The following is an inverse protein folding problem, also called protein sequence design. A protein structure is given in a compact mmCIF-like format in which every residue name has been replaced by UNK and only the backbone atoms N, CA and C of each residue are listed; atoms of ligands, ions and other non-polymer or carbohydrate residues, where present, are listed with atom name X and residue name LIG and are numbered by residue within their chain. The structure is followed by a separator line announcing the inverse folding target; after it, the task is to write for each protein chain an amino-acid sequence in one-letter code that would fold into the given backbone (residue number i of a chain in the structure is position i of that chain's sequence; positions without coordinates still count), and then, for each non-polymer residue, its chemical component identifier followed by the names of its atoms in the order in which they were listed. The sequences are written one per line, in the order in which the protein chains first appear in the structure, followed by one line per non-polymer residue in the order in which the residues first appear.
data_IF_930689741190
#
_entry.id   IF_930689741190
#
_cell.length_a   1.000
_cell.length_b   1.000
_cell.length_c   1.000
_cell.angle_alpha   90.00
_cell.angle_beta   90.00
_cell.angle_gamma   90.00
#
_symmetry.space_group_name_H-M   'P 1'
#
loop_
_entity.id
_entity.type
_entity.pdbx_description
1 polymer ?
#
# COMPACT_ATOMS: atom_id res chain seq x y z
N UNK A 1 -27.63 22.11 -2.98
CA UNK A 1 -26.63 21.23 -1.97
C UNK A 1 -25.74 20.55 -2.71
N UNK A 2 -24.13 20.95 -3.14
CA UNK A 2 -23.60 20.59 -3.74
C UNK A 2 -22.87 18.91 -3.26
N UNK A 3 -23.00 18.07 -4.71
CA UNK A 3 -22.69 16.40 -4.57
C UNK A 3 -21.20 16.82 -4.28
N UNK A 4 -20.84 16.69 -2.83
CA UNK A 4 -18.93 16.20 -3.51
C UNK A 4 -18.68 14.61 -3.85
N UNK A 5 -18.13 14.86 -4.83
CA UNK A 5 -17.74 13.95 -6.00
C UNK A 5 -17.21 12.73 -4.80
N UNK A 6 -17.74 11.59 -4.78
CA UNK A 6 -16.92 10.42 -4.09
C UNK A 6 -16.09 10.25 -5.12
N UNK A 7 -15.13 9.70 -4.76
CA UNK A 7 -13.73 9.01 -5.70
C UNK A 7 -14.22 7.72 -6.14
N UNK A 8 -14.54 7.27 -7.43
CA UNK A 8 -14.53 6.17 -7.95
C UNK A 8 -13.44 5.60 -7.82
N UNK A 9 -13.36 4.05 -7.06
CA UNK A 9 -12.08 3.37 -6.31
C UNK A 9 -12.47 2.54 -7.77
N UNK A 10 -11.31 2.57 -8.53
CA UNK A 10 -11.28 1.29 -9.47
C UNK A 10 -10.34 0.32 -8.95
N UNK A 11 -10.95 -1.15 -8.96
CA UNK A 11 -10.04 -2.00 -8.15
C UNK A 11 -9.23 -2.31 -9.96
N UNK A 12 -7.95 -2.85 -10.01
CA UNK A 12 -7.18 -3.46 -10.79
C UNK A 12 -6.67 -4.86 -10.75
N UNK A 13 -7.70 -5.95 -10.99
CA UNK A 13 -7.27 -7.13 -10.88
C UNK A 13 -6.34 -7.89 -11.57
N UNK A 14 -5.42 -8.29 -11.34
CA UNK A 14 -4.31 -8.93 -12.37
C UNK A 14 -3.89 -10.27 -11.94
N UNK A 15 -4.34 -11.29 -12.95
CA UNK A 15 -4.33 -12.51 -12.99
C UNK A 15 -3.28 -13.33 -13.42
N UNK A 16 -2.70 -14.36 -13.24
CA UNK A 16 -1.12 -14.38 -13.44
C UNK A 16 -1.23 -16.50 -13.09
N UNK A 17 -0.76 -17.26 -14.10
CA UNK A 17 -0.80 -19.03 -14.39
C UNK A 17 0.23 -19.57 -13.71
N UNK A 18 -0.32 -20.54 -12.58
CA UNK A 18 0.53 -21.30 -11.91
C UNK A 18 0.51 -21.07 -10.24
N UNK A 19 0.23 -20.30 -9.47
CA UNK A 19 0.28 -20.10 -7.99
C UNK A 19 -1.28 -19.61 -7.73
N UNK A 20 -1.69 -20.08 -7.37
CA UNK A 20 -3.51 -19.81 -6.76
C UNK A 20 -3.64 -18.44 -5.82
N UNK A 21 -4.53 -17.55 -6.39
CA UNK A 21 -5.21 -16.81 -6.07
C UNK A 21 -5.23 -15.13 -5.83
N UNK A 22 -6.13 -14.14 -5.48
CA UNK A 22 -5.93 -13.17 -6.18
C UNK A 22 -5.76 -11.88 -5.76
N UNK A 23 -5.66 -10.52 -6.57
CA UNK A 23 -5.24 -9.64 -6.28
C UNK A 23 -6.26 -8.15 -6.24
N UNK A 24 -6.28 -7.57 -4.87
CA UNK A 24 -7.11 -6.22 -5.19
C UNK A 24 -6.02 -5.25 -4.89
N UNK A 25 -5.63 -4.46 -5.81
CA UNK A 25 -5.10 -3.01 -5.62
C UNK A 25 -6.20 -1.75 -5.60
N UNK A 26 -6.13 -1.36 -5.23
CA UNK A 26 -6.47 0.13 -4.65
C UNK A 26 -6.13 1.02 -5.81
N UNK A 27 -6.48 1.16 -7.15
CA UNK A 27 -5.97 1.80 -8.55
C UNK A 27 -6.12 3.42 -8.06
N UNK A 28 -4.98 3.71 -8.21
CA UNK A 28 -4.62 5.66 -7.58
C UNK A 28 -4.78 6.26 -9.00
N UNK A 29 -6.00 7.47 -8.50
CA UNK A 29 -6.46 8.39 -10.00
C UNK A 29 -5.43 9.57 -10.05
N UNK A 30 -4.55 10.29 -9.14
CA UNK A 30 -4.19 11.34 -9.08
C UNK A 30 -2.92 11.31 -8.22
N UNK A 31 -1.43 11.67 -8.08
CA UNK A 31 -0.67 11.70 -6.96
C UNK A 31 -1.05 13.06 -5.91
N UNK A 32 -1.20 12.06 -4.82
CA UNK A 32 -1.42 12.97 -3.56
C UNK A 32 -0.29 13.14 -2.49
N UNK A 33 -0.44 13.82 -1.38
CA UNK A 33 0.19 13.92 -0.03
C UNK A 33 -0.17 13.29 1.34
N UNK A 34 -1.21 12.68 1.08
CA UNK A 34 -1.76 12.00 2.19
C UNK A 34 -2.43 10.60 1.72
N UNK A 35 -2.01 9.44 1.89
CA UNK A 35 -3.06 8.21 1.55
C UNK A 35 -3.35 7.45 2.93
N UNK A 36 -4.47 6.85 2.67
CA UNK A 36 -4.90 5.84 3.56
C UNK A 36 -5.25 4.49 2.72
N UNK A 37 -4.76 3.19 3.55
CA UNK A 37 -4.61 2.26 2.81
C UNK A 37 -5.07 1.07 4.00
N UNK A 38 -7.01 1.46 3.87
CA UNK A 38 -7.41 0.50 4.90
C UNK A 38 -7.63 -0.90 3.96
N UNK A 39 -6.34 -1.98 5.22
CA UNK A 39 -6.41 -3.41 5.17
C UNK A 39 -5.43 -3.74 4.46
N UNK A 40 -5.05 -4.92 4.94
CA UNK A 40 -4.05 -5.55 4.92
C UNK A 40 -3.51 -6.88 5.70
N UNK A 41 -3.68 -7.81 5.27
CA UNK A 41 -2.75 -8.93 6.42
C UNK A 41 -1.25 -9.28 5.90
N UNK A 42 -0.77 -9.67 6.92
CA UNK A 42 1.05 -9.78 7.32
C UNK A 42 0.97 -11.08 7.77
N UNK A 43 -0.21 -11.97 8.13
CA UNK A 43 -0.22 -13.40 8.85
C UNK A 43 -0.47 -14.22 8.27
N UNK A 44 -1.00 -15.32 8.43
CA UNK A 44 -1.55 -16.65 7.79
C UNK A 44 -0.99 -16.98 6.62
N UNK A 45 0.02 -16.89 5.82
CA UNK A 45 0.52 -16.98 4.32
C UNK A 45 0.85 -15.95 3.49
N UNK A 46 0.02 -14.46 3.99
CA UNK A 46 -0.53 -13.20 3.20
C UNK A 46 1.07 -12.55 3.32
N UNK A 47 1.37 -11.91 2.88
CA UNK A 47 2.92 -10.90 2.12
C UNK A 47 1.70 -9.74 1.45
N UNK A 48 1.68 -8.23 2.46
CA UNK A 48 1.25 -7.49 2.36
C UNK A 48 2.96 -5.91 1.75
N UNK A 49 3.10 -5.48 0.48
CA UNK A 49 3.57 -4.44 0.14
C UNK A 49 2.88 -3.29 -0.16
N UNK A 50 3.50 -1.89 -0.01
CA UNK A 50 3.19 -0.90 -0.13
C UNK A 50 4.06 -0.20 -1.30
N UNK A 51 3.51 0.12 -2.40
CA UNK A 51 4.65 1.03 -3.38
C UNK A 51 4.21 1.75 -3.20
N UNK A 52 5.21 3.35 -3.45
CA UNK A 52 5.33 4.16 -3.50
C UNK A 52 6.23 5.26 -4.68
N UNK A 53 5.55 5.69 -5.44
CA UNK A 53 6.55 6.50 -6.59
C UNK A 53 6.38 7.79 -6.50
N UNK A 54 7.50 8.95 -7.06
CA UNK A 54 6.97 9.94 -6.82
C UNK A 54 7.13 10.16 -8.23
N UNK A 55 6.28 10.64 -9.22
CA UNK A 55 6.18 11.44 -10.02
C UNK A 55 6.88 12.67 -10.69
N UNK A 56 7.22 13.47 -9.52
CA UNK A 56 7.44 14.74 -9.75
C UNK A 56 8.96 14.91 -10.00
N UNK A 57 9.14 16.51 -10.37
CA UNK A 57 10.85 16.71 -10.65
C UNK A 57 11.59 17.01 -9.22
N UNK A 58 11.36 16.98 -8.10
CA UNK A 58 11.88 17.48 -7.19
C UNK A 58 11.84 16.22 -6.26
N UNK A 59 13.02 16.04 -4.88
CA UNK A 59 12.99 15.19 -3.96
C UNK A 59 11.52 14.77 -3.22
N UNK A 60 11.36 14.22 -3.20
CA UNK A 60 9.60 13.71 -2.08
C UNK A 60 9.76 12.64 -0.74
N UNK A 61 9.99 13.59 0.42
CA UNK A 61 10.00 12.58 1.87
C UNK A 61 8.61 12.35 2.14
N UNK A 62 8.72 10.88 2.77
CA UNK A 62 7.39 10.07 3.26
C UNK A 62 7.66 9.31 4.28
N UNK A 63 6.83 9.11 5.19
CA UNK A 63 6.80 8.89 6.43
C UNK A 63 5.28 7.46 6.68
N UNK A 64 5.59 6.26 6.60
CA UNK A 64 4.66 5.27 6.98
C UNK A 64 3.96 5.15 8.86
N UNK A 65 3.01 5.00 9.06
CA UNK A 65 2.01 4.52 10.01
C UNK A 65 1.20 3.58 10.19
N UNK A 66 1.64 2.38 10.50
CA UNK A 66 1.11 1.05 10.51
C UNK A 66 -0.22 0.95 11.41
N UNK A 67 -1.66 1.05 11.36
CA UNK A 67 -2.43 0.83 12.29
C UNK A 67 -2.93 -0.57 12.05
N UNK A 68 -2.50 -1.63 13.58
CA UNK A 68 -2.98 -2.98 13.58
C UNK A 68 -4.81 -2.68 15.07
N UNK A 69 -5.37 -4.06 15.06
CA UNK A 69 -6.15 -4.31 15.64
C UNK A 69 -5.75 -3.49 17.87
N UNK A 70 -4.68 -4.13 17.66
CA UNK A 70 -3.68 -3.15 19.13
C UNK A 70 -3.06 -2.18 19.50
N UNK A 71 -2.41 -1.66 18.29
CA UNK A 71 -1.38 -0.97 18.17
C UNK A 71 -1.38 -0.07 17.20
N UNK A 72 -1.09 1.35 17.19
CA UNK A 72 -0.05 2.41 16.22
C UNK A 72 1.37 2.22 16.38
N UNK A 73 1.65 1.95 15.20
CA UNK A 73 3.37 1.62 15.06
C UNK A 73 3.97 2.66 14.01
N UNK A 74 5.03 3.89 14.18
CA UNK A 74 5.99 4.49 13.66
C UNK A 74 6.23 2.96 12.27
N UNK A 75 6.34 3.32 11.02
CA UNK A 75 6.63 2.55 10.10
C UNK A 75 7.87 3.40 10.02
N UNK A 76 8.60 2.78 8.77
CA UNK A 76 9.85 3.19 8.16
C UNK A 76 9.90 4.42 7.34
N UNK A 77 10.65 5.53 7.22
CA UNK A 77 10.29 6.78 6.12
C UNK A 77 11.27 6.69 5.26
N UNK A 78 11.38 7.73 4.12
CA UNK A 78 12.09 7.37 3.18
C UNK A 78 12.20 8.88 2.40
N UNK A 79 13.20 9.17 1.35
CA UNK A 79 12.97 9.86 0.35
C UNK A 79 13.98 9.10 -0.88
N UNK A 80 12.60 9.72 -1.57
CA UNK A 80 12.75 9.37 -3.17
C UNK A 80 13.18 10.32 -4.30
N UNK A 81 14.15 10.27 -4.98
CA UNK A 81 13.93 11.07 -6.11
C UNK A 81 13.21 10.93 -6.98
N UNK A 82 13.40 12.22 -7.76
CA UNK A 82 12.65 12.83 -8.99
C UNK A 82 12.58 11.29 -9.61
N UNK A 83 10.61 10.68 -10.09
CA UNK A 83 10.93 10.25 -11.11
C UNK A 83 11.22 8.56 -10.45
N UNK A 84 11.08 7.97 -9.37
CA UNK A 84 11.75 6.84 -8.85
C UNK A 84 10.90 6.53 -8.13
N UNK A 85 10.40 5.23 -7.45
CA UNK A 85 9.65 4.29 -6.91
C UNK A 85 10.62 3.45 -5.85
N UNK A 86 9.75 2.77 -5.11
CA UNK A 86 10.18 2.15 -3.77
C UNK A 86 9.27 1.01 -3.57
N UNK A 87 9.38 0.22 -2.98
CA UNK A 87 8.19 -1.07 -2.26
C UNK A 87 9.35 -1.20 -1.44
N UNK A 88 7.84 -1.09 -0.27
CA UNK A 88 7.97 -1.94 1.35
C UNK A 88 7.32 -2.74 1.64
N UNK A 89 7.96 -3.67 2.26
CA UNK A 89 7.41 -5.03 2.52
C UNK A 89 6.72 -4.49 3.97
N UNK A 90 5.57 -5.16 4.22
CA UNK A 90 4.66 -4.48 5.37
C UNK A 90 5.23 -5.74 6.63
N UNK A 91 5.59 -6.94 6.13
CA UNK A 91 5.70 -7.97 6.83
C UNK A 91 6.63 -8.06 7.61
N UNK A 92 7.76 -6.93 6.87
CA UNK A 92 8.87 -6.98 7.65
C UNK A 92 8.74 -6.01 9.25
N UNK A 93 7.99 -5.19 9.33
CA UNK A 93 7.51 -4.28 10.66
C UNK A 93 6.43 -5.01 11.03
N UNK A 94 5.71 -5.66 10.58
CA UNK A 94 4.00 -6.13 11.54
C UNK A 94 3.62 -7.23 11.09
N UNK A 95 3.68 -8.42 11.95
CA UNK A 95 2.83 -9.77 11.71
C UNK A 95 1.26 -9.69 12.21
N UNK A 96 0.35 -9.51 11.20
CA UNK A 96 -0.57 -9.60 12.16
C UNK A 96 -2.14 -9.70 10.67
N UNK A 97 -3.13 -10.83 10.91
CA UNK A 97 -4.37 -10.19 9.88
C UNK A 97 -4.86 -8.95 9.42
N UNK A 98 -4.85 -7.83 10.49
CA UNK A 98 -5.40 -6.44 10.68
C UNK A 98 -4.33 -5.58 10.96
N UNK A 99 -4.21 -5.08 9.40
CA UNK A 99 -3.07 -3.96 9.31
C UNK A 99 -3.48 -2.91 8.14
N UNK A 100 -3.66 -1.87 8.61
CA UNK A 100 -3.90 -0.70 7.64
C UNK A 100 -2.69 0.29 8.12
N UNK A 101 -2.43 0.92 6.79
CA UNK A 101 -1.32 1.32 6.53
C UNK A 101 -1.77 3.35 6.15
N UNK A 102 -0.99 4.07 6.79
CA UNK A 102 -1.40 5.96 5.76
C UNK A 102 0.50 5.93 5.46
N UNK A 103 0.81 6.54 4.61
CA UNK A 103 1.41 7.18 3.83
C UNK A 103 1.28 8.63 4.20
N UNK A 104 2.14 9.46 4.44
CA UNK A 104 2.13 10.60 4.36
C UNK A 104 3.49 11.80 3.53
N UNK A 105 3.40 12.33 2.46
CA UNK A 105 4.33 12.86 1.76
C UNK A 105 4.40 14.35 2.10
N UNK A 106 5.78 15.42 2.25
CA UNK A 106 5.77 16.54 1.55
C UNK A 106 5.66 16.91 0.15
N UNK A 107 5.61 16.39 -0.89
CA UNK A 107 5.19 16.10 -2.03
C UNK A 107 4.47 15.34 -2.69
N UNK A 108 3.50 15.34 -3.91
CA UNK A 108 2.32 14.44 -4.41
C UNK A 108 3.47 13.05 -4.43
N UNK A 109 2.57 12.13 -4.15
CA UNK A 109 2.67 10.74 -4.21
C UNK A 109 2.18 10.18 -4.92
N UNK A 110 2.18 8.64 -5.78
CA UNK A 110 1.07 8.09 -5.86
C UNK A 110 1.81 6.47 -5.34
N UNK A 111 0.60 6.13 -4.01
CA UNK A 111 1.09 5.14 -3.48
C UNK A 111 -0.13 4.22 -3.79
N UNK A 112 0.40 2.69 -3.81
CA UNK A 112 -0.34 1.53 -4.07
C UNK A 112 0.04 0.05 -3.38
N UNK A 113 -0.91 -0.46 -3.06
CA UNK A 113 -1.05 -1.85 -2.37
C UNK A 113 -1.08 -2.73 -3.14
N UNK A 114 -0.09 -4.08 -2.82
CA UNK A 114 -0.16 -5.74 -3.09
C UNK A 114 -0.37 -6.20 -1.90
N UNK A 115 -1.43 -7.63 -2.39
CA UNK A 115 -1.30 -8.32 -1.34
C UNK A 115 -1.15 -10.04 -2.07
N UNK A 116 -0.50 -10.94 -1.16
CA UNK A 116 -0.07 -11.77 -2.00
C UNK A 116 -0.60 -13.01 -0.72
N UNK A 117 -1.01 -14.06 -1.31
CA UNK A 117 -0.99 -15.04 -0.36
C UNK A 117 -0.21 -16.44 -0.85
N UNK A 118 0.64 -16.87 -0.12
CA UNK A 118 1.10 -18.04 -0.11
C UNK A 118 0.49 -18.87 0.45
N UNK A 119 -0.76 -20.43 -0.28
CA UNK A 119 -0.84 -20.99 0.51
C UNK A 119 -0.23 -22.54 0.14
N UNK A 120 0.10 -23.45 1.15
CA UNK A 120 0.94 -24.39 0.78
C UNK A 120 0.31 -25.06 -0.16
N UNK A 121 0.74 -25.52 -1.52
CA UNK A 121 -0.13 -27.18 -1.90
C UNK A 121 -0.03 -27.97 -0.88
N UNK A 122 -0.99 -28.68 -1.31
CA UNK A 122 -1.83 -29.56 -0.10
C UNK A 122 -0.73 -30.77 0.18
N UNK A 123 -1.13 -30.68 1.48
CA UNK A 123 -1.00 -31.75 2.29
C UNK A 123 -1.10 -33.29 2.32
#
# INVERSE_FOLDING_TARGET
MKATAGSVVCERSMYGDGRNWAHDSVGVTAPATDWYLAEGASEGGFETFVLVQNPGSEEAYFTMTYMTGFATLEGPSFTLAPGSRITVRVNDAVTTYDVSTTVKSNKPVVVERAVYLSVPAGS
#
